data_IF_727139061033
#
_entry.id   IF_727139061033
#
_cell.length_a   1.000
_cell.length_b   1.000
_cell.length_c   1.000
_cell.angle_alpha   90.00
_cell.angle_beta   90.00
_cell.angle_gamma   90.00
#
_symmetry.space_group_name_H-M   'P 1'
#
loop_
_entity.id
_entity.type
_entity.pdbx_description
1 polymer ?
#
# COMPACT_ATOMS: atom_id res chain seq x y z
N UNK A 1 1.22 -13.41 1.38
CA UNK A 1 0.68 -14.22 0.33
C UNK A 1 -0.22 -12.35 -0.35
N UNK A 2 0.04 -12.27 -1.79
CA UNK A 2 -0.17 -10.86 -2.62
C UNK A 2 -1.19 -11.54 -3.35
N UNK A 3 -2.39 -10.47 -3.85
CA UNK A 3 -3.10 -10.70 -4.65
C UNK A 3 -3.44 -9.57 -5.35
N UNK A 4 -3.85 -9.46 -6.89
CA UNK A 4 -3.81 -8.33 -7.40
C UNK A 4 -5.45 -8.48 -7.96
N UNK A 5 -5.90 -7.37 -8.27
CA UNK A 5 -7.42 -7.59 -8.19
C UNK A 5 -7.67 -6.77 -10.36
N UNK A 6 -7.68 -8.09 -11.04
CA UNK A 6 -7.81 -6.76 -12.45
C UNK A 6 -8.72 -7.22 -13.13
N UNK A 7 -10.55 -7.29 -11.83
CA UNK A 7 -11.54 -7.33 -12.70
C UNK A 7 -11.83 -5.82 -12.62
N UNK A 8 -12.02 -5.80 -14.31
CA UNK A 8 -12.77 -4.55 -14.91
C UNK A 8 -13.99 -4.19 -14.65
N UNK A 9 -14.76 -5.37 -14.27
CA UNK A 9 -16.11 -4.97 -13.88
C UNK A 9 -16.32 -4.39 -12.69
N UNK A 10 -15.74 -4.02 -11.77
CA UNK A 10 -15.38 -3.19 -10.11
C UNK A 10 -14.67 -1.90 -10.16
N UNK A 11 -15.96 -1.24 -9.76
CA UNK A 11 -14.96 0.06 -9.58
C UNK A 11 -13.84 0.20 -8.59
N UNK A 12 -13.17 1.31 -8.90
CA UNK A 12 -11.52 1.21 -7.74
C UNK A 12 -12.04 1.24 -6.68
N UNK A 13 -12.73 2.16 -6.14
CA UNK A 13 -13.79 2.29 -4.44
C UNK A 13 -14.35 0.96 -4.33
N UNK A 14 -14.68 -0.12 -4.62
CA UNK A 14 -14.89 -1.44 -4.60
C UNK A 14 -14.00 -2.35 -4.51
N UNK A 15 -13.50 -2.75 -4.95
CA UNK A 15 -12.24 -3.12 -4.98
C UNK A 15 -10.70 -2.76 -3.70
N UNK A 16 -10.72 -1.52 -3.48
CA UNK A 16 -10.65 -0.94 -2.08
C UNK A 16 -11.54 -1.00 -1.01
N UNK A 17 -12.50 -1.18 -1.12
CA UNK A 17 -13.35 -1.72 -0.12
C UNK A 17 -13.78 -3.51 0.03
N UNK A 18 -13.30 -4.38 -0.93
CA UNK A 18 -13.07 -5.76 -1.06
C UNK A 18 -11.77 -5.66 -0.30
N UNK A 19 -10.90 -5.55 -0.73
CA UNK A 19 -9.28 -5.58 -0.03
C UNK A 19 -9.55 -5.06 1.50
N UNK A 20 -9.78 -4.36 1.88
CA UNK A 20 -10.25 -4.12 3.13
C UNK A 20 -11.05 -5.09 4.50
N UNK A 21 -12.12 -5.47 3.38
CA UNK A 21 -12.97 -6.49 3.67
C UNK A 21 -12.44 -8.26 3.99
N UNK A 22 -11.17 -8.29 2.95
CA UNK A 22 -10.12 -9.32 2.86
C UNK A 22 -9.43 -8.65 4.15
N UNK A 23 -9.15 -8.16 4.78
CA UNK A 23 -8.32 -7.43 6.02
C UNK A 23 -7.21 -7.88 5.28
N UNK A 24 -6.77 -7.38 4.05
CA UNK A 24 -5.31 -6.90 3.30
C UNK A 24 -4.72 -5.29 4.44
N UNK A 25 -3.44 -5.69 4.69
CA UNK A 25 -2.57 -4.55 5.87
C UNK A 25 -2.40 -3.64 4.64
N UNK A 26 -1.85 -3.69 2.96
CA UNK A 26 -1.85 -2.93 2.53
C UNK A 26 -2.63 -2.95 1.22
N UNK A 27 -3.02 -1.73 0.48
CA UNK A 27 -3.68 -1.57 -0.84
C UNK A 27 -3.15 -0.65 -1.70
N UNK A 28 -2.19 -1.06 -2.47
CA UNK A 28 -1.47 -0.79 -3.38
C UNK A 28 -2.35 -0.55 -4.54
N UNK A 29 -2.40 0.95 -4.53
CA UNK A 29 -3.39 1.29 -5.83
C UNK A 29 -1.69 2.00 -7.15
N UNK A 30 -2.16 1.25 -8.34
CA UNK A 30 -1.41 1.53 -9.12
C UNK A 30 -2.18 2.58 -10.23
N UNK A 31 -2.19 3.52 -10.25
CA UNK A 31 -3.14 4.18 -11.97
C UNK A 31 -1.82 5.01 -12.96
N UNK A 32 -2.28 5.17 -13.91
CA UNK A 32 -1.17 5.85 -15.09
C UNK A 32 -0.71 6.48 -14.67
N UNK A 33 -0.75 7.63 -14.36
CA UNK A 33 0.23 8.71 -12.98
C UNK A 33 1.72 7.30 -12.39
N UNK A 34 0.95 6.97 -11.39
CA UNK A 34 1.91 5.71 -10.97
C UNK A 34 2.87 5.36 -11.56
N UNK A 35 1.86 4.55 -12.86
CA UNK A 35 2.79 3.66 -13.53
C UNK A 35 3.78 4.38 -14.44
N UNK A 36 3.80 5.27 -14.47
CA UNK A 36 4.64 6.55 -15.32
C UNK A 36 6.04 6.94 -14.93
N UNK A 37 5.93 7.38 -12.88
CA UNK A 37 6.89 7.68 -12.57
C UNK A 37 7.35 6.45 -11.84
N UNK A 38 6.86 4.97 -11.91
CA UNK A 38 7.43 4.23 -10.88
C UNK A 38 6.98 3.98 -9.79
N UNK A 39 6.00 4.29 -9.20
CA UNK A 39 5.41 4.63 -7.96
C UNK A 39 3.94 3.76 -7.90
N UNK A 40 3.82 3.74 -6.94
CA UNK A 40 2.77 3.34 -6.39
C UNK A 40 1.88 4.18 -4.59
N UNK A 41 0.24 4.10 -4.78
CA UNK A 41 0.18 4.76 -4.06
C UNK A 41 -0.01 4.06 -2.82
N UNK A 42 -0.09 3.73 -1.25
CA UNK A 42 0.07 2.85 -0.37
C UNK A 42 -1.42 3.69 0.30
N UNK A 43 -2.16 2.54 0.52
CA UNK A 43 -3.47 2.55 1.38
C UNK A 43 -3.40 1.19 2.75
N UNK A 44 -3.57 1.99 3.71
CA UNK A 44 -3.73 0.93 4.66
C UNK A 44 -5.15 0.37 4.90
N UNK A 45 -5.24 -0.35 5.82
CA UNK A 45 -6.91 -0.92 6.02
C UNK A 45 -7.62 -0.28 6.67
N UNK A 46 -6.86 0.63 7.53
CA UNK A 46 -7.77 1.50 8.39
C UNK A 46 -8.27 2.84 7.45
N UNK A 47 -8.66 2.61 5.83
CA UNK A 47 -8.25 3.72 4.97
C UNK A 47 -7.53 4.91 4.80
N UNK A 48 -5.95 4.76 5.94
CA UNK A 48 -5.20 5.72 5.64
C UNK A 48 -4.04 5.74 4.52
N UNK A 49 -4.19 6.67 3.76
CA UNK A 49 -3.30 7.11 2.63
C UNK A 49 -2.16 7.90 3.01
N UNK A 50 -1.04 6.44 2.90
CA UNK A 50 0.50 6.76 3.73
C UNK A 50 0.75 7.43 1.81
N UNK A 51 0.32 7.84 0.88
CA UNK A 51 0.71 8.91 -0.46
C UNK A 51 1.60 7.68 -1.25
N UNK A 52 2.31 8.37 -2.28
CA UNK A 52 3.09 8.24 -3.53
C UNK A 52 3.79 7.51 -3.29
N UNK A 53 4.79 6.24 -3.24
CA UNK A 53 5.79 6.01 -2.78
C UNK A 53 6.88 5.22 -3.85
N UNK A 54 7.82 5.03 -4.13
CA UNK A 54 8.57 4.33 -5.48
C UNK A 54 8.48 3.25 -4.86
N UNK A 55 8.88 2.08 -6.03
CA UNK A 55 8.49 1.11 -6.00
C UNK A 55 9.65 0.51 -5.38
N UNK A 56 10.80 0.97 -5.35
CA UNK A 56 12.24 0.31 -4.69
C UNK A 56 11.43 0.68 -3.24
N UNK A 57 11.78 2.22 -2.76
CA UNK A 57 11.13 2.47 -1.21
C UNK A 57 10.33 1.28 -0.36
N UNK A 58 9.28 1.39 -1.36
CA UNK A 58 7.82 -0.12 -1.09
C UNK A 58 8.39 -1.18 -0.73
N UNK A 59 9.44 -2.04 -2.01
CA UNK A 59 10.12 -3.16 -1.53
C UNK A 59 10.89 -3.64 -0.29
N UNK A 60 12.17 -2.50 -0.16
CA UNK A 60 12.80 -2.10 0.40
C UNK A 60 11.97 -1.87 2.31
N UNK A 61 10.57 -1.63 2.41
CA UNK A 61 10.18 -1.17 3.83
C UNK A 61 9.84 -2.82 4.10
N UNK A 62 8.82 -3.21 2.78
CA UNK A 62 7.83 -4.72 3.32
C UNK A 62 8.94 -5.78 3.72
N UNK A 63 10.33 -5.73 3.46
CA UNK A 63 10.92 -6.65 3.59
C UNK A 63 11.59 -6.53 5.05
N UNK A 64 11.92 -5.12 5.64
CA UNK A 64 12.64 -4.77 7.32
C UNK A 64 11.02 -5.21 8.04
N UNK A 65 9.81 -4.37 7.15
CA UNK A 65 8.71 -5.35 8.32
C UNK A 65 8.31 -6.82 8.45
N UNK A 66 8.69 -7.39 7.13
CA UNK A 66 8.60 -8.85 7.07
C UNK A 66 9.96 -9.75 8.14
N UNK A 67 10.71 -8.21 8.57
CA UNK A 67 11.89 -9.04 9.32
C UNK A 67 11.92 -8.70 10.38
N UNK A 68 11.15 -8.04 10.74
CA UNK A 68 11.10 -7.24 12.37
C UNK A 68 9.91 -7.86 12.81
N UNK A 69 9.23 -8.52 11.27
CA UNK A 69 7.78 -8.97 12.05
C UNK A 69 7.21 -8.46 13.09
N UNK A 70 6.55 -6.82 12.90
CA UNK A 70 6.29 -5.40 13.52
C UNK A 70 4.36 -5.97 13.54
N UNK A 71 4.14 -6.14 14.33
CA UNK A 71 2.42 -6.60 14.47
C UNK A 71 1.60 -5.14 14.12
N UNK A 72 2.13 -4.22 14.45
CA UNK A 72 1.57 -2.68 13.35
C UNK A 72 2.34 -2.54 12.62
N UNK A 73 2.54 -3.00 11.36
CA UNK A 73 3.20 -3.01 10.51
C UNK A 73 2.36 -1.25 9.84
N UNK A 74 1.31 -1.30 9.88
CA UNK A 74 0.68 -0.24 9.12
C UNK A 74 1.18 1.02 9.72
N UNK A 75 1.67 1.38 11.28
CA UNK A 75 1.61 2.31 11.86
C UNK A 75 3.06 2.62 11.71
N UNK A 76 4.05 1.27 11.88
CA UNK A 76 5.32 1.42 11.19
C UNK A 76 5.62 1.93 9.53
N UNK A 77 5.03 1.77 8.88
CA UNK A 77 4.85 2.09 7.23
C UNK A 77 4.92 3.76 7.11
N UNK A 78 3.81 4.26 8.19
CA UNK A 78 3.97 5.59 8.17
C UNK A 78 5.24 6.53 8.58
N UNK A 79 6.02 7.55 7.57
CA UNK A 79 7.33 7.90 7.60
C UNK A 79 7.24 8.67 9.05
N UNK A 80 8.57 8.59 9.59
CA UNK A 80 8.75 9.27 10.82
C UNK A 80 9.18 10.77 9.92
N UNK A 81 8.36 11.34 10.61
CA UNK A 81 8.23 13.09 10.03
C UNK A 81 9.87 13.21 10.09
N UNK A 82 10.65 14.16 9.27
CA UNK A 82 11.86 14.28 8.66
C UNK A 82 11.20 15.63 9.21
N UNK A 83 11.29 15.89 10.40
CA UNK A 83 11.36 16.97 11.09
C UNK A 83 12.64 17.83 10.80
N UNK A 84 12.84 18.63 9.78
CA UNK A 84 13.68 19.92 9.53
C UNK A 84 14.01 20.32 10.72
#
# INVERSE_FOLDING_TARGET
MVEHDTDDSDTMNKKIRNAQLSQFNFILVVGEKEKTNDTVNVRTRDNLVHGERSIAEVIQRFTELNEKRIIQSEESFGDKKQEE
#
